data_IF_029479143102
#
_entry.id   IF_029479143102
#
_cell.length_a   1.000
_cell.length_b   1.000
_cell.length_c   1.000
_cell.angle_alpha   90.00
_cell.angle_beta   90.00
_cell.angle_gamma   90.00
#
_symmetry.space_group_name_H-M   'P 1'
#
loop_
_entity.id
_entity.type
_entity.pdbx_description
1 polymer ?
#
# COMPACT_ATOMS: atom_id res chain seq x y z
N UNK A 1 9.65 -20.94 -22.76
CA UNK A 1 11.15 -21.14 -21.72
C UNK A 1 10.10 -21.13 -20.48
N UNK A 2 10.85 -21.88 -19.54
CA UNK A 2 10.62 -21.47 -18.01
C UNK A 2 10.87 -20.43 -17.29
N UNK A 3 10.20 -20.04 -16.68
CA UNK A 3 10.52 -18.73 -16.07
C UNK A 3 11.84 -19.25 -15.31
N UNK A 4 13.14 -18.72 -15.10
CA UNK A 4 14.50 -18.88 -14.51
C UNK A 4 14.06 -18.31 -12.76
N UNK A 5 14.02 -18.66 -11.48
CA UNK A 5 13.79 -17.74 -10.59
C UNK A 5 15.14 -16.83 -10.66
N UNK A 6 15.41 -15.45 -10.29
CA UNK A 6 16.16 -14.79 -10.34
C UNK A 6 16.66 -15.07 -8.90
N UNK A 7 17.75 -14.48 -8.64
CA UNK A 7 18.74 -15.42 -7.14
C UNK A 7 18.05 -14.75 -5.97
N UNK A 8 18.11 -15.90 -5.07
CA UNK A 8 17.82 -15.82 -3.45
C UNK A 8 18.80 -15.12 -3.21
N UNK A 9 18.86 -13.45 -3.17
CA UNK A 9 19.71 -12.54 -2.27
C UNK A 9 19.09 -12.32 -0.94
N UNK A 10 18.84 -13.31 0.11
CA UNK A 10 17.90 -13.75 1.40
C UNK A 10 18.63 -12.65 2.40
N UNK A 11 19.08 -11.80 1.87
CA UNK A 11 19.05 -10.09 2.78
C UNK A 11 18.36 -9.17 2.52
N UNK A 12 17.50 -9.15 1.38
CA UNK A 12 16.44 -8.01 0.94
C UNK A 12 15.02 -8.06 1.51
N UNK A 13 14.49 -9.30 2.55
CA UNK A 13 13.38 -9.27 3.43
C UNK A 13 13.36 -8.48 4.72
N UNK A 14 14.66 -8.14 5.47
CA UNK A 14 14.69 -7.81 6.58
C UNK A 14 14.24 -6.51 6.87
N UNK A 15 13.98 -5.05 6.23
CA UNK A 15 13.86 -3.96 6.38
C UNK A 15 12.43 -3.27 6.04
N UNK A 16 11.71 -4.01 5.02
CA UNK A 16 10.28 -3.18 4.49
C UNK A 16 9.00 -3.82 5.08
N UNK A 17 9.14 -5.12 5.96
CA UNK A 17 8.18 -5.73 6.69
C UNK A 17 8.07 -5.36 7.76
N UNK A 18 9.34 -5.07 8.14
CA UNK A 18 9.52 -3.84 9.82
C UNK A 18 9.33 -2.49 9.74
N UNK A 19 9.26 -2.18 8.36
CA UNK A 19 8.06 -0.55 7.89
C UNK A 19 6.86 -0.56 8.31
N UNK A 20 6.14 -2.01 7.49
CA UNK A 20 4.90 -1.90 7.84
C UNK A 20 4.48 -2.49 9.28
N UNK A 21 5.31 -3.19 10.13
CA UNK A 21 5.54 -3.13 11.33
C UNK A 21 5.67 -2.11 12.44
N UNK A 22 6.34 -1.71 12.11
CA UNK A 22 6.97 -0.31 12.80
C UNK A 22 5.46 0.74 13.07
N UNK A 23 5.15 1.45 11.56
CA UNK A 23 4.08 2.00 11.41
C UNK A 23 2.86 1.89 12.38
N UNK A 24 3.02 0.40 12.59
CA UNK A 24 1.50 -0.29 13.53
C UNK A 24 1.84 0.12 14.69
N UNK A 25 2.96 -0.19 15.50
CA UNK A 25 4.32 0.05 16.97
C UNK A 25 3.57 1.63 16.95
N UNK A 26 3.75 2.64 16.32
CA UNK A 26 4.11 4.61 16.30
C UNK A 26 2.68 4.54 16.68
N UNK A 27 1.64 4.01 16.62
CA UNK A 27 0.14 4.53 16.86
C UNK A 27 -0.48 3.46 18.15
N UNK A 28 0.21 2.60 18.49
CA UNK A 28 0.26 2.11 20.42
C UNK A 28 0.92 2.88 21.32
N UNK A 29 2.12 3.56 20.97
CA UNK A 29 2.65 4.32 21.79
C UNK A 29 1.72 5.83 22.17
N UNK A 30 1.44 6.06 21.61
CA UNK A 30 0.65 7.59 21.68
C UNK A 30 -0.43 7.23 22.54
N UNK A 31 -1.19 5.89 22.54
CA UNK A 31 -2.45 5.31 22.97
C UNK A 31 -2.03 5.28 24.28
N UNK A 32 -1.10 4.39 25.14
CA UNK A 32 -0.36 3.99 26.16
C UNK A 32 -0.06 5.44 26.98
N UNK A 33 0.54 6.74 26.01
CA UNK A 33 0.73 8.49 26.85
C UNK A 33 -0.71 8.78 27.15
N UNK A 34 -1.42 8.65 26.07
CA UNK A 34 -2.89 9.32 26.59
C UNK A 34 -3.48 8.77 27.77
N UNK A 35 -4.15 7.05 28.07
CA UNK A 35 -4.09 6.29 29.14
C UNK A 35 -3.30 6.44 30.09
N UNK A 36 -2.27 6.72 30.62
CA UNK A 36 -1.15 7.18 31.72
C UNK A 36 -2.12 8.67 32.00
N UNK A 37 -2.25 9.68 31.52
CA UNK A 37 -2.95 10.67 31.33
C UNK A 37 -4.22 10.46 32.51
N UNK A 38 -4.64 9.56 31.94
CA UNK A 38 -6.31 9.79 32.45
C UNK A 38 -6.83 8.88 33.32
N UNK A 39 -5.86 8.20 33.59
CA UNK A 39 -6.36 7.00 35.37
C UNK A 39 -5.19 7.65 36.72
N UNK A 40 -6.34 8.55 37.38
CA UNK A 40 -6.07 8.43 39.33
C UNK A 40 -5.97 7.47 40.34
N UNK A 41 -6.68 5.84 39.69
CA UNK A 41 -6.56 4.94 40.43
C UNK A 41 -5.35 3.90 40.47
N UNK A 42 -4.37 3.48 41.30
CA UNK A 42 -3.53 2.35 41.11
C UNK A 42 -3.72 1.28 40.50
N UNK A 43 -5.15 0.74 40.79
CA UNK A 43 -5.56 -0.64 40.71
C UNK A 43 -5.75 -0.70 39.11
N UNK A 44 -6.26 0.26 38.97
CA UNK A 44 -7.23 0.64 37.81
C UNK A 44 -6.05 0.64 36.70
N UNK A 45 -5.00 1.78 36.93
CA UNK A 45 -4.08 1.36 36.24
C UNK A 45 -3.00 0.24 35.91
N UNK A 46 -3.03 -0.44 36.77
CA UNK A 46 -2.24 -1.84 36.64
C UNK A 46 -3.24 -2.40 35.69
N UNK A 47 -4.53 -2.87 35.96
CA UNK A 47 -5.33 -3.29 35.10
C UNK A 47 -5.11 -3.17 33.98
N UNK A 48 -5.59 -1.76 33.13
CA UNK A 48 -5.67 -1.24 32.27
C UNK A 48 -4.15 -1.78 31.55
N UNK A 49 -3.43 -1.28 32.03
CA UNK A 49 -1.78 -1.63 31.81
C UNK A 49 -1.58 -3.03 31.29
N UNK A 50 -1.98 -3.35 32.22
CA UNK A 50 -1.94 -5.05 31.80
C UNK A 50 -3.05 -5.81 30.33
N UNK A 51 -3.75 -5.35 30.34
CA UNK A 51 -4.81 -5.12 29.41
C UNK A 51 -4.53 -4.61 28.17
N UNK A 52 -3.96 -3.57 28.23
CA UNK A 52 -2.82 -2.97 27.33
C UNK A 52 -2.13 -3.83 26.83
N UNK A 53 -0.87 -4.05 27.72
CA UNK A 53 -0.23 -5.22 27.40
C UNK A 53 -0.31 -6.21 26.28
N UNK A 54 -1.28 -6.75 26.72
CA UNK A 54 -2.13 -8.37 25.72
C UNK A 54 -2.15 -7.43 25.10
N UNK A 55 -2.87 -6.51 24.77
CA UNK A 55 -3.22 -6.15 23.05
C UNK A 55 -1.84 -5.77 22.49
N UNK A 56 -1.27 -4.72 23.02
CA UNK A 56 0.06 -4.84 22.72
C UNK A 56 0.67 -6.33 22.25
N UNK A 57 1.27 -7.32 22.57
CA UNK A 57 1.62 -8.80 22.12
C UNK A 57 1.00 -9.37 21.16
N UNK A 58 -0.51 -9.22 21.00
CA UNK A 58 -1.40 -9.73 20.40
C UNK A 58 -0.71 -8.58 18.96
N UNK A 59 -1.50 -7.40 18.63
CA UNK A 59 -1.02 -6.42 17.99
C UNK A 59 0.04 -6.69 17.11
N UNK A 60 1.27 -7.22 17.81
CA UNK A 60 2.49 -7.20 17.59
C UNK A 60 2.51 -8.70 16.60
N UNK A 61 2.14 -9.66 17.15
CA UNK A 61 1.68 -10.82 16.81
C UNK A 61 1.04 -11.10 15.57
N UNK A 62 0.08 -9.96 15.52
CA UNK A 62 -0.78 -9.74 13.92
C UNK A 62 0.29 -8.99 13.13
N UNK A 63 1.40 -8.00 13.10
CA UNK A 63 1.61 -7.49 12.45
C UNK A 63 3.14 -8.46 11.73
N UNK A 64 3.48 -9.46 12.42
CA UNK A 64 4.72 -10.58 12.28
C UNK A 64 3.91 -10.98 11.66
N UNK A 65 2.88 -11.62 11.21
CA UNK A 65 2.07 -12.54 10.38
C UNK A 65 1.74 -11.91 9.32
N UNK A 66 1.28 -10.43 9.50
CA UNK A 66 0.86 -10.04 8.22
C UNK A 66 2.37 -9.67 7.32
N UNK A 67 3.30 -9.45 7.46
CA UNK A 67 4.50 -9.17 7.46
C UNK A 67 5.07 -10.23 6.80
N UNK A 68 5.20 -11.60 7.62
CA UNK A 68 5.41 -13.47 6.59
C UNK A 68 4.03 -13.31 5.36
N UNK A 69 3.05 -12.97 5.46
CA UNK A 69 2.25 -13.52 4.58
C UNK A 69 2.43 -12.42 3.20
N UNK A 70 2.61 -11.13 3.61
CA UNK A 70 2.67 -10.01 2.53
C UNK A 70 4.24 -10.59 1.55
N UNK A 71 5.16 -11.22 2.69
CA UNK A 71 6.74 -11.44 1.96
C UNK A 71 6.28 -13.20 0.77
N UNK A 72 5.73 -14.15 1.55
CA UNK A 72 4.83 -15.28 0.99
C UNK A 72 4.02 -14.50 -0.65
N UNK A 73 2.97 -13.06 -0.69
CA UNK A 73 2.14 -12.75 -1.63
C UNK A 73 2.84 -12.40 -2.74
N UNK A 74 4.19 -11.59 -2.55
CA UNK A 74 5.02 -10.43 -3.05
C UNK A 74 5.87 -11.50 -3.83
N UNK A 75 6.36 -12.70 -3.31
CA UNK A 75 7.15 -13.63 -4.07
C UNK A 75 6.57 -14.42 -4.90
N UNK A 76 5.46 -15.38 -4.30
CA UNK A 76 4.76 -16.40 -5.06
C UNK A 76 3.63 -16.17 -5.53
N UNK A 77 2.62 -15.01 -5.57
CA UNK A 77 1.33 -14.44 -5.58
C UNK A 77 0.67 -15.30 -4.32
N UNK A 78 -0.87 -14.88 -4.49
CA UNK A 78 -2.01 -15.49 -3.47
C UNK A 78 -2.29 -16.94 -3.23
N UNK A 79 -1.95 -17.50 -4.03
CA UNK A 79 -1.93 -19.26 -4.15
C UNK A 79 -0.99 -19.61 -3.33
N UNK A 80 -0.12 -19.24 -3.12
CA UNK A 80 1.35 -19.63 -2.18
C UNK A 80 1.32 -19.26 -0.35
N UNK A 81 -0.03 -18.14 -0.39
CA UNK A 81 -0.80 -18.05 0.79
C UNK A 81 -1.39 -19.11 1.67
N UNK A 82 -1.09 -19.56 2.77
CA UNK A 82 -1.80 -20.49 3.76
C UNK A 82 -1.52 -20.11 4.95
N UNK A 83 -2.17 -20.75 6.02
CA UNK A 83 -2.74 -20.62 7.22
C UNK A 83 -1.39 -21.48 8.09
N UNK A 84 -0.78 -22.75 7.19
CA UNK A 84 0.18 -23.21 7.68
C UNK A 84 1.70 -22.77 7.08
N UNK A 85 1.88 -22.22 5.61
CA UNK A 85 3.19 -21.52 5.18
C UNK A 85 3.72 -20.23 6.04
N UNK A 86 2.33 -19.65 6.60
CA UNK A 86 2.85 -18.13 7.37
C UNK A 86 3.21 -18.39 9.01
N UNK A 87 2.23 -19.66 9.27
CA UNK A 87 2.74 -20.15 10.77
C UNK A 87 4.57 -20.36 10.04
N UNK A 88 4.77 -21.50 9.18
CA UNK A 88 6.36 -21.68 9.00
C UNK A 88 7.33 -20.41 9.06
N UNK A 89 6.82 -19.37 8.20
CA UNK A 89 7.58 -18.35 7.92
C UNK A 89 7.57 -17.30 9.23
N UNK A 90 6.85 -17.06 9.63
CA UNK A 90 6.69 -16.36 10.82
C UNK A 90 7.50 -16.93 11.91
N UNK A 91 7.50 -18.35 12.29
CA UNK A 91 8.26 -19.08 13.51
C UNK A 91 6.85 -18.63 14.67
N UNK A 92 5.32 -18.43 14.42
CA UNK A 92 4.26 -18.18 15.13
C UNK A 92 3.17 -19.50 14.81
N UNK A 93 2.86 -19.89 15.71
CA UNK A 93 1.88 -21.14 15.97
C UNK A 93 0.64 -21.29 15.07
N UNK A 94 0.72 -22.25 13.97
CA UNK A 94 -0.63 -22.38 13.35
C UNK A 94 -2.53 -21.63 14.06
N UNK A 95 -2.60 -22.15 15.13
CA UNK A 95 -3.21 -21.75 16.30
C UNK A 95 -3.64 -20.05 16.36
N UNK A 96 -2.48 -19.49 16.21
CA UNK A 96 -2.18 -18.25 16.50
C UNK A 96 -2.86 -17.49 14.99
N UNK A 97 -2.12 -17.68 13.84
CA UNK A 97 -2.58 -17.43 12.72
C UNK A 97 -4.18 -17.95 12.42
N UNK A 98 -4.57 -18.74 12.38
CA UNK A 98 -5.90 -19.18 12.72
C UNK A 98 -7.24 -17.87 13.56
N UNK A 99 -6.37 -17.96 14.58
CA UNK A 99 -7.13 -17.30 15.66
C UNK A 99 -7.69 -15.33 15.36
N UNK A 100 -6.08 -14.70 14.40
CA UNK A 100 -6.32 -13.64 14.16
C UNK A 100 -6.95 -13.90 12.99
N UNK A 101 -7.20 -14.69 11.80
CA UNK A 101 -7.46 -14.11 10.76
C UNK A 101 -8.62 -15.31 10.26
N UNK A 102 -8.39 -16.19 11.11
CA UNK A 102 -9.83 -17.06 11.15
C UNK A 102 -9.59 -17.68 9.73
N UNK A 103 -9.46 -17.54 8.27
CA UNK A 103 -8.93 -18.48 7.29
C UNK A 103 -8.04 -17.69 5.86
N UNK A 104 -8.00 -18.67 5.32
CA UNK A 104 -6.63 -17.90 4.32
C UNK A 104 -7.10 -16.60 3.40
N UNK A 105 -8.59 -16.27 3.24
CA UNK A 105 -9.27 -14.97 2.68
C UNK A 105 -9.12 -14.15 3.63
N UNK A 106 -9.16 -14.76 4.86
CA UNK A 106 -9.20 -13.07 5.87
C UNK A 106 -8.30 -13.13 6.27
N UNK A 107 -7.09 -14.00 5.95
CA UNK A 107 -5.30 -13.29 5.91
C UNK A 107 -4.76 -12.72 4.70
N UNK A 108 -5.30 -12.90 3.92
CA UNK A 108 -5.25 -12.03 1.80
C UNK A 108 -5.86 -10.89 2.17
N UNK A 109 -7.22 -11.01 3.11
CA UNK A 109 -7.87 -9.44 2.93
C UNK A 109 -6.75 -8.30 3.97
N UNK A 110 -6.20 -9.07 5.23
CA UNK A 110 -5.18 -8.07 6.17
C UNK A 110 -3.92 -7.86 5.03
N UNK A 111 -3.04 -8.70 4.68
CA UNK A 111 -2.18 -8.42 3.55
C UNK A 111 -2.83 -7.33 2.70
N UNK A 112 -3.56 -7.40 2.01
CA UNK A 112 -3.88 -5.93 1.21
C UNK A 112 -4.20 -4.66 1.40
N UNK A 113 -4.97 -4.95 3.05
CA UNK A 113 -5.23 -3.87 3.43
C UNK A 113 -4.52 -2.99 4.16
N UNK A 114 -3.07 -3.99 4.62
CA UNK A 114 -1.79 -3.48 4.95
C UNK A 114 -1.17 -2.86 4.36
N UNK A 115 -0.61 -3.24 2.80
CA UNK A 115 -0.30 -3.03 1.65
C UNK A 115 -0.68 -1.34 1.38
N UNK A 116 -2.03 -1.56 1.15
CA UNK A 116 -2.92 -0.36 0.86
C UNK A 116 -2.46 1.04 1.93
N UNK A 117 -2.61 0.78 3.06
CA UNK A 117 -2.16 1.35 4.16
C UNK A 117 -0.88 1.58 3.93
N UNK A 118 0.49 0.97 3.92
CA UNK A 118 1.66 1.52 3.91
C UNK A 118 1.62 2.51 2.48
N UNK A 119 1.05 2.13 0.90
CA UNK A 119 1.19 3.22 0.31
C UNK A 119 0.39 4.17 0.23
N UNK A 120 -0.50 4.17 1.15
CA UNK A 120 -1.34 5.72 1.64
C UNK A 120 -0.28 6.16 2.18
N UNK A 121 0.64 6.00 3.36
CA UNK A 121 0.95 6.87 3.91
C UNK A 121 2.64 7.20 3.60
N UNK A 122 2.82 6.01 2.55
CA UNK A 122 3.97 6.32 2.03
C UNK A 122 4.04 7.88 0.69
N UNK A 123 1.99 7.78 0.56
CA UNK A 123 2.64 8.55 -0.72
C UNK A 123 1.94 10.55 0.21
N UNK A 124 1.79 10.09 1.26
CA UNK A 124 1.23 11.33 2.04
C UNK A 124 3.13 11.79 2.35
N UNK A 125 3.51 10.94 2.83
CA UNK A 125 4.73 11.37 3.52
C UNK A 125 5.84 11.94 1.96
N UNK A 126 6.00 11.36 0.90
CA UNK A 126 6.16 12.11 -0.68
C UNK A 126 5.68 13.25 -0.73
N UNK A 127 4.22 13.49 -0.90
CA UNK A 127 3.86 14.80 -1.19
C UNK A 127 4.29 15.89 -0.23
N UNK A 128 4.14 15.53 1.10
CA UNK A 128 4.33 16.26 1.81
C UNK A 128 6.24 17.29 2.31
N UNK A 129 6.72 16.20 1.43
CA UNK A 129 7.96 16.38 1.03
C UNK A 129 8.80 16.91 -0.19
N UNK A 130 7.15 16.72 -1.04
CA UNK A 130 7.62 17.62 -2.39
C UNK A 130 7.74 19.00 -2.17
N UNK A 131 9.03 19.45 -2.89
CA UNK A 131 9.40 21.07 -3.02
C UNK A 131 7.84 22.23 -3.67
N UNK A 132 7.26 21.17 -4.80
CA UNK A 132 6.18 21.85 -4.86
C UNK A 132 5.09 20.98 -5.38
N UNK A 133 3.96 21.83 -5.29
CA UNK A 133 2.67 20.75 -5.09
C UNK A 133 2.14 20.68 -6.85
N UNK A 134 1.19 19.41 -7.35
CA UNK A 134 1.08 19.38 -8.61
C UNK A 134 0.97 17.76 -8.97
N UNK A 135 0.59 17.79 -10.40
CA UNK A 135 0.38 16.74 -11.13
C UNK A 135 1.43 16.11 -10.77
N UNK A 136 3.02 16.48 -11.19
CA UNK A 136 3.93 16.04 -11.26
C UNK A 136 4.34 15.68 -9.97
N UNK A 137 4.21 15.96 -8.85
CA UNK A 137 4.41 15.15 -7.13
C UNK A 137 3.83 14.12 -7.24
N UNK A 138 2.69 14.24 -7.47
CA UNK A 138 1.57 12.85 -7.30
C UNK A 138 2.57 11.86 -8.17
N UNK A 139 2.49 12.36 -9.40
CA UNK A 139 3.48 10.97 -10.13
C UNK A 139 4.51 10.65 -9.66
N UNK A 140 5.65 11.35 -9.50
CA UNK A 140 6.55 11.01 -8.99
C UNK A 140 6.46 10.58 -7.33
N UNK A 141 5.38 10.68 -6.73
CA UNK A 141 5.14 10.28 -5.26
C UNK A 141 4.77 8.77 -5.23
N UNK A 142 4.04 8.81 -6.16
CA UNK A 142 3.45 7.17 -6.66
C UNK A 142 4.69 6.12 -6.97
N UNK A 143 5.29 7.02 -8.79
CA UNK A 143 6.53 6.22 -8.76
C UNK A 143 7.83 5.77 -7.42
N UNK A 144 8.13 6.41 -6.92
CA UNK A 144 8.48 6.64 -5.67
C UNK A 144 8.11 4.76 -5.06
N UNK A 145 6.61 4.83 -4.34
CA UNK A 145 6.31 4.07 -3.95
C UNK A 145 6.60 2.20 -4.71
N UNK A 146 5.89 2.86 -5.98
CA UNK A 146 5.94 1.56 -7.18
C UNK A 146 7.50 0.95 -7.31
N UNK A 147 8.14 2.06 -6.82
CA UNK A 147 10.00 1.38 -7.01
C UNK A 147 10.61 0.65 -6.27
N UNK A 148 9.51 0.39 -5.22
CA UNK A 148 9.58 -0.13 -3.89
C UNK A 148 9.48 -1.59 -4.35
N UNK A 149 10.35 -2.66 -4.26
CA UNK A 149 10.32 -4.24 -3.94
C UNK A 149 8.46 -4.47 -3.33
N UNK A 150 8.36 -3.98 -2.33
CA UNK A 150 7.00 -4.20 -1.69
C UNK A 150 5.74 -4.13 -2.98
N UNK A 151 5.80 -3.02 -3.80
CA UNK A 151 4.74 -3.08 -4.60
C UNK A 151 4.49 -3.51 -5.44
N UNK A 152 5.33 -4.98 -5.30
CA UNK A 152 5.38 -6.25 -6.02
C UNK A 152 3.66 -6.62 -6.33
N UNK A 153 3.23 -7.03 -4.73
CA UNK A 153 2.13 -7.27 -4.19
C UNK A 153 0.89 -6.79 -4.82
N UNK A 154 0.82 -5.45 -5.13
CA UNK A 154 -0.20 -5.03 -5.87
C UNK A 154 -0.41 -5.58 -7.40
N UNK A 155 0.77 -6.00 -7.91
CA UNK A 155 0.26 -6.93 -9.66
C UNK A 155 0.35 -7.89 -9.07
N UNK A 156 0.48 -8.68 -8.08
CA UNK A 156 0.52 -10.31 -8.06
C UNK A 156 -0.95 -10.55 -7.33
N UNK A 157 -1.07 -9.78 -6.59
CA UNK A 157 -2.54 -10.00 -5.92
C UNK A 157 -4.17 -9.13 -7.06
N UNK A 158 -3.50 -8.79 -7.87
CA UNK A 158 -4.36 -7.59 -9.01
C UNK A 158 -5.34 -8.73 -9.60
N UNK A 159 -4.30 -9.52 -10.63
CA UNK A 159 -4.79 -10.34 -11.30
C UNK A 159 -6.25 -11.48 -10.49
N UNK A 160 -5.69 -11.43 -9.01
CA UNK A 160 -6.64 -12.69 -8.52
C UNK A 160 -8.13 -11.88 -7.88
N UNK A 161 -7.73 -10.31 -7.46
CA UNK A 161 -8.80 -9.75 -7.22
C UNK A 161 -9.97 -9.63 -8.17
N UNK A 162 -8.76 -9.58 -9.80
CA UNK A 162 -10.06 -9.07 -10.58
C UNK A 162 -11.38 -10.28 -11.29
N UNK A 163 -10.86 -11.45 -10.82
CA UNK A 163 -11.71 -12.41 -10.55
C UNK A 163 -13.54 -12.28 -9.84
N UNK A 164 -14.58 -12.60 -10.76
CA UNK A 164 -15.43 -12.40 -10.03
C UNK A 164 -16.11 -12.89 -8.70
N UNK A 165 -15.15 -14.26 -8.88
CA UNK A 165 -15.84 -15.01 -7.24
C UNK A 165 -14.44 -15.22 -6.34
N UNK A 166 -13.25 -13.88 -6.48
CA UNK A 166 -12.29 -13.77 -5.35
C UNK A 166 -12.97 -13.04 -4.44
N UNK A 167 -11.91 -13.88 -3.09
CA UNK A 167 -12.86 -13.71 -2.00
C UNK A 167 -12.32 -12.01 -1.38
N UNK A 168 -11.45 -11.56 -2.53
CA UNK A 168 -10.42 -10.61 -1.75
C UNK A 168 -11.20 -8.97 -2.80
N UNK A 169 -11.59 -9.45 -4.02
CA UNK A 169 -12.43 -8.66 -4.53
C UNK A 169 -13.18 -7.03 -4.35
N UNK A 170 -13.48 -7.33 -3.10
CA UNK A 170 -14.27 -6.26 -2.14
C UNK A 170 -13.36 -5.74 -1.51
N UNK A 171 -12.62 -6.30 -1.01
CA UNK A 171 -11.65 -5.42 0.01
C UNK A 171 -10.79 -4.54 -0.58
N UNK A 172 -10.03 -5.38 -1.90
CA UNK A 172 -9.63 -4.62 -2.81
C UNK A 172 -9.98 -3.98 -3.77
N UNK A 173 -11.59 -3.83 -3.82
CA UNK A 173 -12.16 -2.23 -4.73
C UNK A 173 -11.98 -1.00 -3.89
N UNK A 174 -12.66 -1.55 -2.52
CA UNK A 174 -12.67 -0.81 -1.25
C UNK A 174 -10.91 -0.17 -1.21
N UNK A 175 -10.11 -0.88 -1.34
CA UNK A 175 -8.37 -0.09 -1.13
C UNK A 175 -8.55 0.99 -2.39
N UNK A 176 -8.85 0.10 -3.69
CA UNK A 176 -8.72 1.29 -4.55
C UNK A 176 -9.44 2.39 -4.73
N UNK A 177 -10.77 2.04 -4.28
CA UNK A 177 -11.64 3.86 -3.93
C UNK A 177 -11.15 4.75 -3.53
N UNK A 178 -10.89 4.31 -2.06
CA UNK A 178 -9.81 5.05 -1.02
C UNK A 178 -9.09 5.65 -1.06
N UNK A 179 -7.47 4.97 -2.10
CA UNK A 179 -6.91 5.68 -3.20
C UNK A 179 -7.18 6.57 -4.38
N UNK A 180 -7.96 6.01 -4.87
CA UNK A 180 -8.39 6.86 -5.83
C UNK A 180 -9.32 8.45 -5.25
N UNK A 181 -9.75 8.56 -4.31
CA UNK A 181 -10.38 9.87 -3.31
C UNK A 181 -9.50 10.53 -3.07
N UNK A 182 -8.69 9.86 -2.24
CA UNK A 182 -6.92 10.48 -1.93
C UNK A 182 -6.57 11.54 -2.75
N UNK A 183 -6.13 10.49 -3.88
CA UNK A 183 -5.69 11.68 -5.74
C UNK A 183 -6.90 12.11 -5.88
N UNK A 184 -8.29 12.40 -5.96
CA UNK A 184 -8.91 12.99 -6.56
C UNK A 184 -8.59 14.66 -5.24
N UNK A 185 -8.79 14.42 -4.41
CA UNK A 185 -8.78 15.14 -3.24
C UNK A 185 -7.69 16.08 -3.04
N UNK A 186 -6.22 15.44 -3.04
CA UNK A 186 -5.24 16.09 -3.41
C UNK A 186 -4.90 17.24 -4.96
N UNK A 187 -5.36 16.25 -6.15
CA UNK A 187 -5.76 17.05 -7.33
C UNK A 187 -6.97 18.39 -7.59
N UNK A 188 -7.51 18.46 -6.13
CA UNK A 188 -8.50 19.69 -6.51
C UNK A 188 -8.03 20.40 -5.24
N UNK A 189 -6.97 20.41 -4.59
CA UNK A 189 -6.23 21.21 -3.59
C UNK A 189 -5.03 21.54 -4.48
N UNK A 190 -4.56 21.53 -5.51
CA UNK A 190 -3.73 21.98 -6.18
C UNK A 190 -4.15 23.32 -7.00
N UNK A 191 -3.13 24.00 -7.43
CA UNK A 191 -3.30 25.65 -7.56
C UNK A 191 -3.83 25.42 -9.58
N UNK A 192 -3.30 24.81 -10.31
CA UNK A 192 -3.58 24.38 -11.18
C UNK A 192 -5.04 23.69 -11.59
N UNK A 193 -5.72 24.27 -12.12
CA UNK A 193 -7.44 23.53 -12.53
C UNK A 193 -6.55 21.66 -13.43
N UNK A 194 -7.73 20.99 -12.72
CA UNK A 194 -7.95 19.87 -12.73
C UNK A 194 -9.33 19.53 -13.44
N UNK A 195 -10.12 19.26 -14.82
CA UNK A 195 -11.00 19.43 -15.36
C UNK A 195 -11.56 18.22 -14.67
N UNK A 196 -11.33 16.50 -14.81
CA UNK A 196 -11.49 15.93 -14.37
C UNK A 196 -10.68 15.14 -13.25
N UNK A 197 -10.58 15.10 -12.12
CA UNK A 197 -9.97 15.35 -11.00
C UNK A 197 -9.74 13.48 -10.73
N UNK A 198 -11.09 12.74 -10.75
CA UNK A 198 -11.60 11.31 -10.54
C UNK A 198 -10.84 10.54 -11.33
N UNK A 199 -11.69 11.36 -12.58
CA UNK A 199 -10.94 10.51 -14.39
C UNK A 199 -9.74 10.66 -14.40
N UNK A 200 -8.56 11.54 -13.71
CA UNK A 200 -7.53 12.01 -13.44
C UNK A 200 -6.69 10.97 -12.67
N UNK A 201 -7.50 10.57 -11.64
CA UNK A 201 -6.76 9.43 -10.40
C UNK A 201 -6.80 7.99 -11.12
N UNK A 202 -7.78 7.71 -11.36
CA UNK A 202 -7.93 6.74 -12.51
C UNK A 202 -7.10 6.30 -13.43
N UNK A 203 -6.87 7.53 -14.39
CA UNK A 203 -5.75 7.24 -15.09
C UNK A 203 -4.29 7.35 -14.71
N UNK A 204 -4.03 7.89 -13.54
CA UNK A 204 -2.69 8.04 -12.63
C UNK A 204 -2.27 6.82 -12.71
N UNK A 205 -3.31 6.66 -11.83
CA UNK A 205 -2.98 4.66 -10.85
C UNK A 205 -2.76 3.59 -12.21
N UNK A 206 -3.51 3.79 -12.93
CA UNK A 206 -3.61 2.44 -14.06
C UNK A 206 -2.87 2.75 -14.98
N UNK A 207 -2.17 4.01 -15.21
CA UNK A 207 -0.96 4.70 -16.09
C UNK A 207 0.88 4.05 -15.21
N UNK A 208 0.50 4.27 -13.74
CA UNK A 208 1.59 4.45 -13.12
C UNK A 208 2.02 2.75 -13.08
N UNK A 209 1.04 2.00 -12.88
CA UNK A 209 1.19 0.33 -12.64
C UNK A 209 1.35 -0.42 -13.35
N UNK A 210 0.29 0.28 -15.08
CA UNK A 210 0.88 -0.56 -16.42
C UNK A 210 2.68 -0.19 -16.36
N UNK A 211 2.94 0.88 -16.08
CA UNK A 211 4.49 1.17 -16.42
C UNK A 211 5.16 0.02 -16.07
N UNK A 212 5.09 0.24 -14.07
CA UNK A 212 5.48 -0.91 -13.21
C UNK A 212 5.89 -2.59 -13.86
N UNK A 213 4.16 -2.90 -14.07
CA UNK A 213 4.06 -4.06 -14.80
C UNK A 213 5.10 -4.33 -15.95
N UNK A 214 5.03 -3.23 -16.64
CA UNK A 214 6.32 -3.97 -18.26
C UNK A 214 7.19 -3.51 -17.80
N UNK A 215 8.16 -2.45 -16.84
CA UNK A 215 9.12 -2.63 -16.34
C UNK A 215 9.80 -4.37 -15.76
N UNK A 216 8.77 -4.67 -14.68
CA UNK A 216 9.33 -5.24 -14.29
C UNK A 216 9.07 -6.79 -15.05
N UNK A 217 8.48 -6.83 -15.98
CA UNK A 217 8.28 -7.89 -17.21
C UNK A 217 9.92 -8.01 -17.88
N UNK A 218 10.34 -6.80 -18.49
CA UNK A 218 11.67 -6.65 -18.95
C UNK A 218 12.21 -5.49 -18.87
N UNK A 219 12.80 -5.46 -17.64
CA UNK A 219 14.13 -4.27 -17.08
C UNK A 219 14.48 -3.54 -18.05
N UNK A 220 15.03 -4.39 -19.08
CA UNK A 220 16.35 -3.81 -20.08
C UNK A 220 15.97 -3.17 -20.89
N UNK A 221 14.51 -3.17 -21.53
CA UNK A 221 14.41 -2.64 -22.60
C UNK A 221 13.03 -1.40 -22.09
N UNK A 222 12.43 -1.70 -20.78
CA UNK A 222 11.24 -0.69 -20.21
C UNK A 222 11.97 0.22 -19.49
N UNK A 223 12.47 1.49 -19.94
CA UNK A 223 13.00 2.58 -18.90
C UNK A 223 11.44 2.90 -18.06
N UNK A 224 11.59 2.69 -16.83
CA UNK A 224 10.06 3.54 -16.18
C UNK A 224 10.34 4.69 -15.78
N UNK A 225 11.75 5.35 -15.50
CA UNK A 225 11.61 6.62 -15.51
C UNK A 225 11.05 7.55 -16.54
N UNK A 226 11.68 7.06 -18.18
CA UNK A 226 11.47 7.81 -19.15
C UNK A 226 9.87 7.91 -19.78
N UNK A 227 9.13 6.34 -19.03
CA UNK A 227 7.91 6.44 -19.40
C UNK A 227 7.15 7.48 -18.62
N UNK A 228 7.55 7.73 -17.68
CA UNK A 228 6.98 7.98 -16.46
C UNK A 228 6.90 9.87 -16.57
N UNK A 229 8.17 10.37 -16.89
CA UNK A 229 8.55 11.84 -17.69
C UNK A 229 6.94 11.81 -18.95
N UNK A 230 7.14 10.91 -19.67
CA UNK A 230 6.20 10.81 -20.90
C UNK A 230 4.74 11.16 -20.18
N UNK A 231 3.94 10.30 -19.20
CA UNK A 231 2.99 10.76 -18.91
C UNK A 231 2.65 11.68 -18.16
N UNK A 232 3.73 12.50 -17.68
CA UNK A 232 3.38 13.57 -16.91
C UNK A 232 3.80 14.97 -17.95
N UNK A 233 4.39 14.90 -19.14
CA UNK A 233 4.24 15.82 -19.81
C UNK A 233 2.97 15.77 -20.86
N UNK A 234 2.02 14.15 -20.56
CA UNK A 234 0.85 14.35 -21.22
C UNK A 234 -0.28 14.78 -20.29
N UNK A 235 -0.22 14.75 -19.04
CA UNK A 235 -1.10 15.33 -18.60
C UNK A 235 -0.72 16.77 -18.21
N UNK A 236 0.48 17.26 -17.72
CA UNK A 236 0.35 19.04 -18.10
C UNK A 236 -0.10 18.99 -19.50
N UNK A 237 -0.19 18.87 -20.53
CA UNK A 237 -0.79 19.15 -21.99
C UNK A 237 -2.17 19.10 -21.69
N UNK A 238 -2.68 17.90 -21.06
CA UNK A 238 -4.36 17.32 -21.12
C UNK A 238 -4.65 18.77 -19.93
N UNK A 239 -3.71 19.85 -18.76
CA UNK A 239 -4.29 20.83 -18.14
C UNK A 239 -4.36 21.76 -18.63
N UNK A 240 -3.30 22.28 -19.65
CA UNK A 240 -3.14 23.76 -20.50
C UNK A 240 -4.20 23.61 -21.46
N UNK A 241 -5.28 22.78 -21.87
CA UNK A 241 -5.59 22.89 -22.97
C UNK A 241 -6.71 22.75 -22.42
N UNK A 242 -7.18 22.65 -21.09
CA UNK A 242 -8.51 23.17 -20.72
C UNK A 242 -8.83 24.58 -20.69
N UNK A 243 -7.60 25.86 -20.13
CA UNK A 243 -7.64 27.03 -20.14
C UNK A 243 -7.94 27.54 -21.75
N UNK A 244 -7.80 26.67 -22.61
CA UNK A 244 -7.81 27.49 -23.98
C UNK A 244 -9.25 27.70 -24.64
N UNK A 245 -9.92 26.46 -24.20
CA UNK A 245 -11.07 25.92 -24.92
C UNK A 245 -12.09 26.94 -23.98
N UNK A 246 -12.05 28.38 -23.08
CA UNK A 246 -12.75 28.70 -22.18
C UNK A 246 -12.93 30.15 -22.73
N UNK A 247 -12.19 30.45 -23.81
CA UNK A 247 -12.53 31.86 -24.69
C UNK A 247 -12.92 31.61 -26.36
N UNK A 248 -14.39 31.09 -26.55
CA UNK A 248 -14.95 31.68 -27.60
C UNK A 248 -16.49 32.08 -27.19
N UNK A 249 -16.65 32.98 -27.37
CA UNK A 249 -18.27 33.67 -27.64
C UNK A 249 -18.39 33.90 -28.84
N UNK A 250 -19.73 33.49 -28.96
CA UNK A 250 -20.10 34.05 -29.99
C UNK A 250 -20.49 35.37 -30.38
#
# INVERSE_FOLDING_TARGET
MPFEPMGTDGQLADHWTDNIVARGAALSDERKLALRRTLSDPEQGRNAMASTRKQEISEETQRRLVAAATELAAERGASAMSIQAVADLSGISRGSVAWHFGSKDGLIRAVVEASFQWALAELRDNLAAAPEQGVAALIEANLAIMSRPEARIFATILLEATSKDSPVRDTYAEQYRALRRYYADYLRSVSAPVADPDAMAVALLGGTLGINIQHRLDPQHVDRRSAVTVLEAVYTRALTKTDNDAEVPD
#
